data_IF_587286999056
#
_entry.id   IF_587286999056
#
_cell.length_a   1.000
_cell.length_b   1.000
_cell.length_c   1.000
_cell.angle_alpha   90.00
_cell.angle_beta   90.00
_cell.angle_gamma   90.00
#
_symmetry.space_group_name_H-M   'P 1'
#
loop_
_entity.id
_entity.type
_entity.pdbx_description
1 polymer ?
#
# COMPACT_ATOMS: atom_id res chain seq x y z
N UNK A 1 -2.43 4.43 -8.57
CA UNK A 1 -2.05 5.49 -7.78
C UNK A 1 -0.51 5.22 -8.45
N UNK A 2 0.35 6.49 -8.15
CA UNK A 2 1.74 6.76 -8.70
C UNK A 2 2.68 6.38 -7.75
N UNK A 3 3.66 5.92 -8.81
CA UNK A 3 5.20 5.84 -7.84
C UNK A 3 6.13 6.43 -8.47
N UNK A 4 7.39 7.19 -7.92
CA UNK A 4 8.18 8.13 -8.54
C UNK A 4 9.64 7.63 -7.76
N UNK A 5 10.99 7.62 -9.11
CA UNK A 5 11.76 7.08 -8.44
C UNK A 5 12.54 8.50 -9.05
N UNK A 6 13.62 8.85 -8.00
CA UNK A 6 14.73 10.22 -7.83
C UNK A 6 15.87 10.19 -7.45
N UNK A 7 16.64 10.63 -8.09
CA UNK A 7 18.05 10.94 -7.66
C UNK A 7 18.16 12.10 -7.00
N UNK A 8 18.64 12.18 -5.54
CA UNK A 8 19.48 13.14 -5.32
C UNK A 8 20.86 12.97 -4.23
N UNK A 9 21.84 12.90 -4.80
CA UNK A 9 23.06 12.91 -4.39
C UNK A 9 23.39 13.88 -3.15
N UNK A 10 22.83 14.92 -2.91
CA UNK A 10 22.94 15.49 -1.40
C UNK A 10 21.51 14.89 -0.35
N UNK A 11 21.18 14.29 -0.76
CA UNK A 11 20.06 13.96 -0.17
C UNK A 11 20.08 12.83 1.32
N UNK A 12 19.29 12.37 1.93
CA UNK A 12 19.22 11.84 2.79
C UNK A 12 20.60 10.70 3.17
N UNK A 13 21.42 10.11 4.29
CA UNK A 13 22.34 9.44 3.89
C UNK A 13 21.85 7.64 3.97
N UNK A 14 22.47 6.67 4.49
CA UNK A 14 22.44 5.33 4.31
C UNK A 14 21.57 5.39 5.64
N UNK A 15 21.80 5.84 6.33
CA UNK A 15 20.22 6.12 7.78
C UNK A 15 19.11 6.57 7.52
N UNK A 16 18.63 6.80 6.52
CA UNK A 16 17.49 7.46 5.98
C UNK A 16 16.38 6.45 6.26
N UNK A 17 15.25 6.08 7.50
CA UNK A 17 14.56 5.52 7.35
C UNK A 17 13.49 5.86 6.36
N UNK A 18 12.16 4.50 6.38
CA UNK A 18 11.39 5.06 5.47
C UNK A 18 10.58 5.76 5.88
N UNK A 19 10.07 7.23 5.37
CA UNK A 19 10.05 8.43 5.79
C UNK A 19 8.05 8.62 5.37
N UNK A 20 7.33 8.68 6.34
CA UNK A 20 6.18 9.18 5.53
C UNK A 20 5.76 10.32 7.06
N UNK A 21 5.72 11.29 5.24
CA UNK A 21 5.32 12.74 6.42
C UNK A 21 3.40 13.15 6.50
N UNK A 22 3.09 13.98 7.33
CA UNK A 22 2.09 13.94 8.03
C UNK A 22 0.84 14.23 6.45
N UNK A 23 1.47 15.20 5.62
CA UNK A 23 1.15 14.94 4.68
C UNK A 23 0.32 13.99 3.70
N UNK A 24 1.05 12.97 4.02
CA UNK A 24 0.90 11.86 3.47
C UNK A 24 1.86 11.33 2.13
N UNK A 25 2.69 12.31 2.04
CA UNK A 25 3.99 12.07 0.98
C UNK A 25 5.12 11.49 1.62
N UNK A 26 5.69 10.00 0.75
CA UNK A 26 6.77 9.79 1.71
C UNK A 26 7.63 9.29 0.67
N UNK A 27 9.08 8.54 1.32
CA UNK A 27 9.93 8.31 0.39
C UNK A 27 10.73 6.97 1.32
N UNK A 28 11.76 6.23 0.41
CA UNK A 28 12.55 5.64 0.73
C UNK A 28 13.48 6.00 0.30
N UNK A 29 15.06 5.43 0.61
CA UNK A 29 16.51 5.72 0.08
C UNK A 29 16.29 4.03 -0.91
N UNK A 30 16.01 3.85 -2.21
CA UNK A 30 16.80 3.03 -3.00
C UNK A 30 18.13 2.81 -3.62
N UNK A 31 18.90 1.68 -2.80
CA UNK A 31 20.39 1.17 -2.98
C UNK A 31 21.10 2.23 -2.15
N UNK A 32 22.56 2.54 -3.06
CA UNK A 32 23.86 3.52 -2.48
C UNK A 32 23.79 4.63 -3.10
N UNK A 33 23.41 4.31 -4.33
CA UNK A 33 23.94 5.85 -5.48
C UNK A 33 22.91 7.34 -5.28
N UNK A 34 22.30 7.73 -4.16
CA UNK A 34 21.64 8.58 -3.66
C UNK A 34 20.17 8.25 -4.37
N UNK A 35 19.66 7.18 -4.78
CA UNK A 35 18.48 7.07 -5.33
C UNK A 35 17.60 7.02 -4.25
N UNK A 36 16.06 7.28 -4.81
CA UNK A 36 15.19 7.35 -3.48
C UNK A 36 13.52 7.13 -4.33
N UNK A 37 12.49 6.18 -3.88
CA UNK A 37 11.46 6.34 -4.01
C UNK A 37 10.60 6.21 -3.23
N UNK A 38 9.03 6.54 -3.78
CA UNK A 38 8.10 7.15 -3.25
C UNK A 38 7.31 7.60 -3.78
N UNK A 39 5.91 8.49 -2.78
CA UNK A 39 4.98 8.98 -3.82
C UNK A 39 3.66 9.45 -2.87
N UNK A 40 2.66 10.01 -2.93
CA UNK A 40 1.67 10.02 -2.10
C UNK A 40 0.21 9.45 -3.01
N UNK A 41 -0.53 9.09 -2.05
CA UNK A 41 -1.62 8.71 -2.38
C UNK A 41 -2.94 9.65 -2.41
N UNK A 42 -3.63 10.49 -4.19
CA UNK A 42 -4.36 11.58 -3.98
C UNK A 42 -5.54 10.88 -3.66
N UNK A 43 -6.21 12.50 -2.75
CA UNK A 43 -7.32 12.16 -2.18
C UNK A 43 -8.72 11.59 -3.11
N UNK A 44 -9.37 11.25 -2.18
CA UNK A 44 -10.69 10.13 -3.01
C UNK A 44 -11.35 10.96 -4.14
N UNK A 45 -11.76 12.05 -4.06
CA UNK A 45 -12.57 13.22 -4.99
C UNK A 45 -11.01 13.36 -6.51
N UNK A 46 -9.75 12.75 -6.22
CA UNK A 46 -8.80 13.06 -7.21
C UNK A 46 -8.84 11.71 -7.56
N UNK A 47 -8.74 10.64 -7.20
CA UNK A 47 -8.73 9.25 -7.43
C UNK A 47 -8.73 8.74 -9.21
N UNK A 48 -7.48 8.66 -9.69
CA UNK A 48 -7.70 7.97 -11.16
C UNK A 48 -8.35 7.60 -11.67
N UNK A 49 -8.59 7.48 -13.03
CA UNK A 49 -9.38 6.32 -13.61
C UNK A 49 -8.75 5.47 -13.70
N UNK A 50 -9.09 4.16 -12.81
CA UNK A 50 -8.52 2.55 -12.39
C UNK A 50 -8.62 2.03 -14.17
N UNK A 51 -8.90 2.34 -15.71
CA UNK A 51 -8.68 1.74 -16.23
C UNK A 51 -7.79 2.20 -17.43
N UNK A 52 -7.08 3.55 -16.63
CA UNK A 52 -5.81 4.65 -17.35
C UNK A 52 -4.05 4.23 -16.78
N UNK A 53 -3.26 3.18 -16.67
CA UNK A 53 -1.98 3.59 -16.12
C UNK A 53 -1.29 4.12 -16.41
N UNK A 54 -1.05 5.67 -17.07
CA UNK A 54 -0.63 6.71 -17.08
C UNK A 54 -0.18 7.23 -15.88
N UNK A 55 1.13 8.19 -16.16
CA UNK A 55 1.64 8.91 -14.99
C UNK A 55 1.25 10.37 -15.11
N UNK A 56 0.55 10.69 -14.02
CA UNK A 56 0.49 11.86 -14.05
C UNK A 56 1.54 12.81 -13.52
N UNK A 57 2.61 13.34 -14.36
CA UNK A 57 3.87 13.90 -14.03
C UNK A 57 3.73 15.26 -13.49
N UNK A 58 1.97 15.90 -13.34
CA UNK A 58 2.11 16.93 -13.31
C UNK A 58 1.89 17.06 -11.25
N UNK A 59 1.33 15.91 -11.17
CA UNK A 59 0.40 15.29 -9.73
C UNK A 59 2.08 15.47 -8.92
N UNK A 60 3.03 14.75 -9.40
CA UNK A 60 4.74 14.92 -8.61
C UNK A 60 5.22 16.36 -8.60
N UNK A 61 4.67 17.09 -9.39
CA UNK A 61 5.63 18.53 -9.21
C UNK A 61 4.36 19.51 -8.62
N UNK A 62 3.25 19.38 -8.29
CA UNK A 62 2.54 20.34 -7.26
C UNK A 62 2.28 19.79 -6.55
N UNK A 63 2.02 18.39 -6.32
CA UNK A 63 1.53 17.70 -4.43
C UNK A 63 2.72 17.16 -4.07
N UNK A 64 3.75 16.12 -4.66
CA UNK A 64 4.28 15.71 -3.82
C UNK A 64 5.88 16.50 -4.01
N UNK A 65 6.48 17.02 -5.16
CA UNK A 65 7.73 17.68 -5.02
C UNK A 65 7.28 18.74 -3.46
N UNK A 66 6.77 19.48 -3.67
CA UNK A 66 6.81 20.85 -2.32
C UNK A 66 6.75 20.16 -1.14
N UNK A 67 6.14 19.19 -0.51
CA UNK A 67 5.81 18.70 0.61
C UNK A 67 6.93 17.89 0.91
N UNK A 68 7.76 17.35 0.29
CA UNK A 68 9.47 16.43 -0.12
C UNK A 68 10.35 17.16 0.50
N UNK A 69 10.35 18.13 -0.60
CA UNK A 69 11.47 19.74 -0.07
C UNK A 69 11.23 20.55 1.02
N UNK A 70 9.96 20.90 1.19
CA UNK A 70 9.96 21.45 2.44
C UNK A 70 10.26 20.05 3.63
N UNK A 71 10.40 18.84 3.82
CA UNK A 71 10.78 17.92 4.90
C UNK A 71 11.94 17.64 4.53
N UNK A 72 12.19 17.65 3.46
CA UNK A 72 13.77 17.40 3.18
C UNK A 72 14.67 18.31 2.30
N UNK A 73 15.31 19.34 2.76
CA UNK A 73 15.79 20.03 2.32
C UNK A 73 16.17 20.18 0.97
N UNK A 74 17.18 19.27 1.10
CA UNK A 74 17.94 18.59 -0.06
C UNK A 74 17.44 18.20 -1.40
N UNK A 75 15.96 17.68 -1.00
CA UNK A 75 14.92 17.65 -2.11
C UNK A 75 14.96 18.59 -3.58
N UNK A 76 15.03 19.71 -2.99
CA UNK A 76 15.37 21.10 -3.61
C UNK A 76 15.80 20.59 -4.81
N UNK A 77 16.95 19.84 -5.02
CA UNK A 77 17.72 19.65 -6.18
C UNK A 77 17.68 18.13 -6.56
N UNK A 78 16.39 17.32 -6.56
CA UNK A 78 16.20 16.08 -6.97
C UNK A 78 16.13 15.88 -8.16
N UNK A 79 16.04 14.75 -8.61
CA UNK A 79 15.53 14.52 -10.12
C UNK A 79 15.31 13.33 -10.63
N UNK A 80 13.86 13.36 -10.91
CA UNK A 80 13.00 12.45 -11.25
C UNK A 80 13.69 11.41 -12.18
N UNK A 81 13.62 10.38 -12.41
CA UNK A 81 14.23 9.33 -13.35
C UNK A 81 13.52 8.13 -13.90
N UNK A 82 11.96 8.05 -12.97
CA UNK A 82 11.29 6.89 -13.50
C UNK A 82 10.22 7.22 -12.71
N UNK A 83 8.97 6.44 -13.39
CA UNK A 83 7.38 6.42 -12.52
C UNK A 83 7.02 5.64 -12.98
N UNK A 84 5.83 4.78 -12.18
CA UNK A 84 4.93 4.17 -12.74
C UNK A 84 3.70 3.80 -11.74
N UNK A 85 2.59 3.40 -12.75
CA UNK A 85 1.20 3.39 -11.61
C UNK A 85 0.74 1.90 -11.85
N UNK A 86 0.14 1.69 -10.66
CA UNK A 86 -0.15 0.71 -10.04
C UNK A 86 -1.35 0.77 -9.33
N UNK A 87 -2.89 -0.13 -9.37
CA UNK A 87 -3.82 -0.85 -8.93
C UNK A 87 -3.64 -0.66 -7.41
N UNK A 88 -4.54 -0.53 -7.27
CA UNK A 88 -4.48 -0.91 -4.99
C UNK A 88 -6.25 -1.66 -4.70
N UNK A 89 -6.42 -2.94 -4.69
CA UNK A 89 -7.07 -4.04 -4.54
C UNK A 89 -7.54 -3.65 -3.18
N UNK A 90 -8.16 -2.87 -2.93
CA UNK A 90 -9.04 -2.86 -1.30
C UNK A 90 -10.54 -2.84 -1.12
N UNK A 91 -10.71 -3.68 -0.07
CA UNK A 91 -12.29 -3.80 0.16
C UNK A 91 -13.13 -2.31 0.81
N UNK A 92 -14.00 -1.85 0.00
CA UNK A 92 -15.12 -0.60 -0.08
C UNK A 92 -15.61 -0.79 0.94
N UNK A 93 -16.13 -1.71 1.86
CA UNK A 93 -16.68 -1.94 3.13
C UNK A 93 -16.15 -1.47 4.35
N UNK A 94 -15.39 -1.58 4.31
CA UNK A 94 -14.25 -1.53 5.49
C UNK A 94 -12.60 -1.46 5.64
N UNK A 95 -12.08 -1.19 4.19
CA UNK A 95 -10.95 -1.19 3.96
C UNK A 95 -9.83 -2.42 4.52
N UNK A 96 -10.31 -3.44 5.00
CA UNK A 96 -9.59 -4.59 5.28
C UNK A 96 -9.61 -5.71 4.53
N UNK A 97 -8.58 -6.66 4.48
CA UNK A 97 -8.30 -7.78 3.53
C UNK A 97 -9.72 -8.63 3.71
N UNK A 98 -10.28 -9.39 2.73
CA UNK A 98 -10.93 -10.45 2.94
C UNK A 98 -9.93 -12.22 2.51
N UNK A 99 -9.93 -12.30 3.87
CA UNK A 99 -8.92 -14.38 3.98
C UNK A 99 -10.33 -15.09 4.29
N UNK A 100 -10.46 -16.13 3.56
CA UNK A 100 -10.81 -17.58 4.07
C UNK A 100 -11.86 -17.96 3.28
N UNK A 101 -12.06 -18.97 3.20
CA UNK A 101 -13.48 -19.27 2.20
C UNK A 101 -14.72 -19.28 2.22
N UNK A 102 -15.39 -19.11 0.82
CA UNK A 102 -16.39 -18.34 0.65
C UNK A 102 -17.71 -18.83 1.30
N UNK A 103 -18.77 -17.98 2.06
CA UNK A 103 -20.00 -18.79 2.44
C UNK A 103 -20.41 -19.51 2.03
N UNK A 104 -20.50 -19.39 0.50
CA UNK A 104 -21.73 -20.44 -0.82
C UNK A 104 -21.37 -21.00 -1.95
N UNK A 105 -19.85 -21.11 -1.40
CA UNK A 105 -19.14 -22.06 -2.57
C UNK A 105 -17.92 -22.60 -1.99
N UNK A 106 -18.16 -23.79 -2.21
CA UNK A 106 -17.35 -24.98 -1.81
C UNK A 106 -15.70 -25.00 -2.41
N UNK A 107 -15.06 -25.29 -1.70
CA UNK A 107 -12.97 -25.14 -2.28
C UNK A 107 -12.94 -23.81 -3.20
N UNK A 108 -13.78 -22.77 -2.74
CA UNK A 108 -13.37 -21.25 -2.92
C UNK A 108 -12.74 -20.69 -1.93
N UNK A 109 -11.38 -20.28 -2.16
CA UNK A 109 -11.03 -19.16 -1.07
C UNK A 109 -10.53 -17.86 -1.59
N UNK A 110 -10.30 -17.13 -0.41
CA UNK A 110 -10.34 -15.16 -0.96
C UNK A 110 -9.17 -15.34 -0.08
N UNK A 111 -8.32 -14.28 -0.71
CA UNK A 111 -7.17 -13.26 -0.33
C UNK A 111 -6.85 -12.58 -0.93
N UNK A 112 -7.92 -11.28 -0.59
CA UNK A 112 -7.60 -10.24 -1.39
C UNK A 112 -8.10 -8.78 -0.76
N UNK A 113 -8.06 -7.95 -0.88
CA UNK A 113 -8.58 -6.63 -0.34
C UNK A 113 -7.32 -5.77 0.37
N UNK A 114 -6.14 -5.91 0.42
CA UNK A 114 -4.96 -5.60 1.23
C UNK A 114 -4.43 -4.74 0.93
N UNK A 115 -4.32 -3.76 0.04
CA UNK A 115 -4.33 -2.43 -0.47
C UNK A 115 -2.91 -2.49 -0.09
N UNK A 116 -2.68 -0.93 0.30
CA UNK A 116 -0.98 -1.04 0.44
C UNK A 116 -0.55 -2.08 1.66
N UNK A 117 -1.03 -2.37 2.65
CA UNK A 117 -0.26 -3.42 3.52
C UNK A 117 -0.05 -5.35 2.39
N UNK A 118 0.05 -4.97 1.13
CA UNK A 118 -0.80 -6.41 0.90
C UNK A 118 0.80 -6.81 0.83
N UNK A 119 2.08 -6.04 0.83
CA UNK A 119 2.95 -6.41 0.73
C UNK A 119 3.74 -7.17 1.82
N UNK A 120 3.10 -6.33 3.37
CA UNK A 120 3.52 -6.70 4.56
C UNK A 120 2.89 -7.94 5.08
N UNK A 121 1.49 -7.83 4.72
CA UNK A 121 0.52 -8.98 5.16
C UNK A 121 0.63 -10.44 4.56
N UNK A 122 1.74 -10.58 3.25
CA UNK A 122 1.25 -11.12 2.44
C UNK A 122 2.05 -12.86 3.45
N UNK A 123 2.92 -12.92 3.94
CA UNK A 123 3.47 -14.00 4.32
C UNK A 123 2.08 -14.25 5.77
N UNK A 124 1.78 -13.74 6.33
CA UNK A 124 0.34 -14.56 7.20
C UNK A 124 -0.37 -14.63 6.65
N UNK A 125 -1.42 -13.85 5.77
CA UNK A 125 -1.84 -14.15 4.79
C UNK A 125 -1.81 -15.35 4.13
N UNK A 126 -0.96 -15.85 3.35
CA UNK A 126 -0.18 -17.06 2.39
C UNK A 126 -0.46 -18.28 3.67
N UNK A 127 0.58 -18.05 4.63
CA UNK A 127 0.73 -18.94 6.01
C UNK A 127 -1.06 -19.85 6.40
N UNK A 128 -2.01 -18.53 6.59
CA UNK A 128 -3.25 -18.76 7.24
C UNK A 128 -4.27 -19.54 6.03
N UNK A 129 -4.14 -18.87 5.04
CA UNK A 129 -4.78 -19.53 3.95
C UNK A 129 -3.84 -21.01 3.44
N UNK A 130 -2.77 -21.50 3.24
CA UNK A 130 -2.12 -22.77 3.45
C UNK A 130 -3.12 -23.60 4.95
N UNK A 131 -2.86 -23.30 5.87
CA UNK A 131 -3.24 -24.17 7.02
C UNK A 131 -4.86 -24.36 6.43
N UNK A 132 -5.71 -23.37 6.59
CA UNK A 132 -7.07 -23.75 5.98
C UNK A 132 -7.29 -24.60 4.83
N UNK A 133 -6.54 -24.83 3.79
CA UNK A 133 -6.93 -25.59 3.28
C UNK A 133 -5.86 -27.11 3.33
N UNK A 134 -5.09 -26.68 3.77
CA UNK A 134 -4.35 -28.09 4.23
C UNK A 134 -5.27 -28.71 5.26
N UNK A 135 -5.62 -28.42 6.61
CA UNK A 135 -6.14 -28.42 7.61
C UNK A 135 -7.49 -28.05 8.14
N UNK A 136 -8.23 -27.67 7.30
CA UNK A 136 -9.31 -27.02 7.81
C UNK A 136 -9.71 -26.13 8.86
N UNK A 137 -8.74 -25.66 9.34
CA UNK A 137 -8.60 -24.09 10.65
C UNK A 137 -7.16 -23.87 10.25
N UNK A 138 -7.26 -22.79 11.26
CA UNK A 138 -6.35 -21.61 11.32
C UNK A 138 -5.18 -22.52 12.53
N UNK A 139 -3.90 -22.55 12.39
CA UNK A 139 -2.75 -22.68 13.97
C UNK A 139 -1.99 -22.09 14.09
N UNK A 140 -1.45 -21.40 13.49
CA UNK A 140 -0.23 -20.20 13.48
C UNK A 140 -0.86 -18.90 14.07
N UNK A 141 -1.62 -18.38 13.40
CA UNK A 141 -2.50 -16.97 13.50
C UNK A 141 -3.86 -17.22 12.92
N UNK A 142 -5.00 -16.74 13.95
CA UNK A 142 -6.44 -16.95 13.61
C UNK A 142 -6.82 -15.33 13.07
N UNK A 143 -7.02 -15.51 11.59
CA UNK A 143 -7.68 -14.61 11.12
C UNK A 143 -9.25 -14.83 11.02
N UNK A 144 -9.76 -15.08 11.30
CA UNK A 144 -11.16 -15.38 11.34
C UNK A 144 -11.94 -13.43 11.03
N UNK A 145 -11.54 -12.76 11.44
CA UNK A 145 -11.58 -11.51 11.97
C UNK A 145 -12.05 -10.99 10.06
N UNK A 146 -10.46 -11.32 9.35
CA UNK A 146 -10.66 -11.04 8.02
C UNK A 146 -12.00 -12.02 7.61
N UNK A 147 -12.54 -12.57 7.65
CA UNK A 147 -13.39 -13.63 6.98
C UNK A 147 -14.54 -12.84 6.52
N UNK A 148 -14.97 -13.67 5.65
CA UNK A 148 -16.69 -13.29 4.67
C UNK A 148 -17.49 -13.22 6.08
N UNK A 149 -17.73 -13.96 6.93
CA UNK A 149 -18.67 -13.71 7.71
C UNK A 149 -19.57 -12.20 8.31
N UNK A 150 -18.26 -11.29 8.49
CA UNK A 150 -18.27 -9.56 9.16
C UNK A 150 -18.87 -8.96 7.92
N UNK A 151 -18.52 -9.80 6.11
CA UNK A 151 -19.16 -9.00 5.39
C UNK A 151 -20.70 -9.27 5.46
N UNK A 152 -21.05 -10.59 5.19
CA UNK A 152 -21.97 -11.24 5.10
C UNK A 152 -23.23 -10.73 6.36
N UNK A 153 -22.68 -10.24 7.43
CA UNK A 153 -23.23 -9.53 8.64
C UNK A 153 -23.46 -8.64 8.86
N UNK A 154 -22.82 -7.64 7.98
CA UNK A 154 -22.68 -6.30 8.32
C UNK A 154 -22.35 -5.33 9.49
N UNK A 155 -21.22 -6.38 9.59
CA UNK A 155 -20.26 -5.63 10.87
C UNK A 155 -18.90 -5.47 10.43
N UNK A 156 -18.92 -4.34 9.91
CA UNK A 156 -17.45 -3.29 9.80
C UNK A 156 -15.74 -3.86 10.71
N UNK A 157 -15.39 -4.30 10.33
CA UNK A 157 -14.26 -4.01 10.91
C UNK A 157 -13.30 -3.03 11.64
N UNK A 158 -13.19 -2.74 12.53
CA UNK A 158 -12.82 -1.02 13.17
C UNK A 158 -11.06 -1.28 13.20
N UNK A 159 -10.86 -0.19 12.82
CA UNK A 159 -8.97 -0.03 12.90
C UNK A 159 -9.29 0.48 13.93
N UNK A 160 -9.13 0.42 15.43
CA UNK A 160 -8.84 1.13 16.37
C UNK A 160 -7.11 1.72 16.47
N UNK A 161 -6.40 2.29 15.61
CA UNK A 161 -5.37 3.02 15.43
C UNK A 161 -4.76 2.10 14.29
N UNK A 162 -4.08 2.91 14.04
CA UNK A 162 -2.38 3.51 14.03
C UNK A 162 -2.08 5.16 14.01
#
# INVERSE_FOLDING_TARGET
RYVFTWHCPNGPGLSCPFLIDTSGAYFRRDGFAGNYLGGMSPPEDEEPDPSDLSVDHNYFQEQIWPRLARRVPAFESLRVGGSWAGYYDYNTFDQNGVLGPHPRLENLFSAAGFSGHGLQHAPAAGRALAELVIKGRYETLDLRRLGWDRLVDGEPLEEHGV
#
